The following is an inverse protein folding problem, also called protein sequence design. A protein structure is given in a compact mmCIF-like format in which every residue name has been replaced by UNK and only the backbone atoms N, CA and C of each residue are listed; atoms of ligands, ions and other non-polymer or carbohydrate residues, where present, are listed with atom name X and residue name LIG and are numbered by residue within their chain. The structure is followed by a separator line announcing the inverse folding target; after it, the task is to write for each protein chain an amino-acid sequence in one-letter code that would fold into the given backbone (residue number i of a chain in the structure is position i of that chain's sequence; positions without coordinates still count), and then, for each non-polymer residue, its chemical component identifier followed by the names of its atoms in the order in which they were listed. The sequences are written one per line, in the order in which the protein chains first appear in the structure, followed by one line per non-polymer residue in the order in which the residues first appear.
data_IF_085916693056
#
_entry.id   IF_085916693056
#
_cell.length_a   1.000
_cell.length_b   1.000
_cell.length_c   1.000
_cell.angle_alpha   90.00
_cell.angle_beta   90.00
_cell.angle_gamma   90.00
#
_symmetry.space_group_name_H-M   'P 1'
#
loop_
_entity.id
_entity.type
_entity.pdbx_description
1 polymer ?
#
# COMPACT_ATOMS: atom_id res chain seq x y z
N UNK A 1 3.53 26.52 35.65
CA UNK A 1 4.41 25.55 35.26
C UNK A 1 3.84 23.93 35.68
N UNK A 2 3.00 24.05 36.37
CA UNK A 2 2.18 22.64 36.57
C UNK A 2 0.75 22.80 35.41
N UNK A 3 0.24 24.05 34.89
CA UNK A 3 -0.64 24.08 34.30
C UNK A 3 0.08 23.47 32.79
N UNK A 4 1.06 24.08 32.51
CA UNK A 4 1.88 23.74 31.00
C UNK A 4 2.11 22.43 30.83
N UNK A 5 2.47 22.08 31.89
CA UNK A 5 3.08 20.22 32.37
C UNK A 5 1.64 19.27 31.88
N UNK A 6 -0.04 19.30 32.39
CA UNK A 6 -0.94 19.29 32.07
C UNK A 6 -1.28 18.67 30.42
N UNK A 7 -1.14 20.24 30.38
CA UNK A 7 -1.45 20.24 28.93
C UNK A 7 -1.09 19.34 28.12
N UNK A 8 0.30 19.72 28.11
CA UNK A 8 1.64 18.66 27.65
C UNK A 8 1.05 17.20 27.68
N UNK A 9 0.55 16.71 28.70
CA UNK A 9 0.15 15.50 28.48
C UNK A 9 -0.92 15.11 27.97
N UNK A 10 -1.96 15.98 28.02
CA UNK A 10 -3.25 15.88 27.68
C UNK A 10 -3.02 16.41 25.88
N UNK A 11 -2.27 16.67 25.75
CA UNK A 11 -2.10 16.76 24.30
C UNK A 11 -1.46 15.28 23.35
N UNK A 12 -0.36 15.24 24.69
CA UNK A 12 0.30 13.79 23.98
C UNK A 12 -0.82 12.80 23.87
N UNK A 13 -1.33 12.24 25.02
CA UNK A 13 -2.46 11.76 24.98
C UNK A 13 -3.50 11.14 23.77
N UNK A 14 -4.15 12.93 23.53
CA UNK A 14 -4.62 12.47 22.65
C UNK A 14 -4.21 12.48 21.04
N UNK A 15 -2.68 12.64 20.59
CA UNK A 15 -2.05 12.78 19.67
C UNK A 15 -1.82 10.96 19.82
N UNK A 16 -1.79 10.50 21.05
CA UNK A 16 -1.16 8.63 20.52
C UNK A 16 -2.71 8.08 20.31
N UNK A 17 -3.85 8.75 20.43
CA UNK A 17 -5.72 8.23 20.51
C UNK A 17 -5.74 8.43 18.79
N UNK A 18 -5.36 9.57 18.66
CA UNK A 18 -5.47 9.61 17.14
C UNK A 18 -4.29 8.34 16.31
N UNK A 19 -3.39 8.47 16.50
CA UNK A 19 -2.66 7.82 15.85
C UNK A 19 -2.89 6.31 16.00
N UNK A 20 -3.32 5.50 17.15
CA UNK A 20 -4.06 4.40 17.42
C UNK A 20 -5.10 4.13 16.51
N UNK A 21 -6.30 5.48 16.24
CA UNK A 21 -6.86 5.58 15.59
C UNK A 21 -7.09 5.28 13.92
N UNK A 22 -5.79 6.11 13.76
CA UNK A 22 -5.28 5.74 12.52
C UNK A 22 -4.74 4.52 12.26
N UNK A 23 -3.74 3.43 12.70
CA UNK A 23 -3.05 2.35 12.59
C UNK A 23 -4.56 1.52 12.51
N UNK A 24 -5.33 1.93 13.15
CA UNK A 24 -6.56 0.90 13.39
C UNK A 24 -7.47 0.85 12.57
N UNK A 25 -7.75 1.56 11.52
CA UNK A 25 -8.28 2.13 10.54
C UNK A 25 -7.78 1.56 8.92
N UNK A 26 -6.41 1.32 9.11
CA UNK A 26 -5.53 0.97 8.05
C UNK A 26 -6.39 -0.79 7.69
N UNK A 27 -5.99 -0.86 6.22
CA UNK A 27 -6.73 -2.30 5.84
C UNK A 27 -5.90 -3.31 5.94
N UNK A 28 -6.15 -3.93 6.43
CA UNK A 28 -4.97 -5.48 6.36
C UNK A 28 -5.17 -6.40 5.48
N UNK A 29 -5.76 -5.80 4.33
CA UNK A 29 -5.97 -7.02 3.42
C UNK A 29 -5.84 -5.90 2.27
N UNK A 30 -5.54 -6.79 0.70
CA UNK A 30 -5.59 -5.64 -0.42
C UNK A 30 -6.83 -4.99 -0.93
N UNK A 31 -6.22 -3.68 -1.33
CA UNK A 31 -8.04 -2.99 -1.76
C UNK A 31 -7.86 -3.03 -2.81
N UNK A 32 -9.30 -3.32 -3.15
CA UNK A 32 -9.47 -2.69 -4.78
C UNK A 32 -9.32 -1.49 -5.14
N UNK A 33 -8.76 -0.95 -5.92
CA UNK A 33 -8.52 0.40 -6.82
C UNK A 33 -8.86 0.67 -8.16
N UNK A 34 -9.45 1.38 -8.19
CA UNK A 34 -9.77 1.88 -9.81
C UNK A 34 -9.23 2.97 -10.50
N UNK A 35 -9.34 3.54 -11.52
CA UNK A 35 -8.99 4.57 -12.20
C UNK A 35 -9.21 5.56 -11.91
N UNK A 36 -10.26 5.94 -11.01
CA UNK A 36 -10.90 7.45 -10.59
C UNK A 36 -10.32 7.27 -9.20
N UNK A 37 -10.56 6.56 -8.14
CA UNK A 37 -9.89 6.08 -7.11
C UNK A 37 -8.09 6.45 -6.41
N UNK A 38 -7.43 6.20 -7.95
CA UNK A 38 -6.29 5.78 -7.70
C UNK A 38 -5.42 7.52 -6.92
N UNK A 39 -5.73 8.01 -7.38
CA UNK A 39 -4.94 9.62 -6.92
C UNK A 39 -5.21 10.10 -5.80
N UNK A 40 -6.91 9.67 -5.37
CA UNK A 40 -7.14 9.67 -3.98
C UNK A 40 -6.26 8.92 -2.78
N UNK A 41 -6.36 7.65 -3.33
CA UNK A 41 -5.95 6.39 -2.34
C UNK A 41 -4.62 6.35 -2.07
N UNK A 42 -4.09 6.98 -3.32
CA UNK A 42 -2.64 7.03 -3.83
C UNK A 42 -1.92 8.64 -2.65
N UNK A 43 -2.64 9.67 -2.61
CA UNK A 43 -2.64 10.51 -1.44
C UNK A 43 -2.56 10.52 0.01
N UNK A 44 -3.81 9.29 0.20
CA UNK A 44 -4.31 8.83 1.45
C UNK A 44 -3.62 7.83 2.12
N UNK A 45 -2.47 7.02 1.35
CA UNK A 45 -1.68 6.03 2.42
C UNK A 45 0.23 6.38 1.84
N UNK A 46 0.57 7.09 3.04
CA UNK A 46 2.13 7.56 2.62
C UNK A 46 3.36 6.41 1.78
N UNK A 47 2.71 5.00 2.10
CA UNK A 47 3.56 3.56 1.86
C UNK A 47 2.43 3.21 1.41
N UNK A 48 2.21 2.79 -0.11
CA UNK A 48 1.48 1.46 -1.01
C UNK A 48 1.80 0.91 -1.84
N UNK A 49 1.50 -0.51 -2.04
CA UNK A 49 2.22 -1.27 -2.90
C UNK A 49 0.74 -1.12 -4.16
N UNK A 50 1.35 -1.51 -5.22
CA UNK A 50 -0.06 -1.40 -6.26
C UNK A 50 0.36 -2.56 -7.16
N UNK A 51 -0.31 -3.68 -6.69
CA UNK A 51 -0.30 -4.83 -7.74
C UNK A 51 -1.32 -4.80 -8.99
N UNK A 52 -0.22 -4.65 -10.32
CA UNK A 52 -1.10 -4.45 -11.19
C UNK A 52 -1.37 -5.79 -11.81
N UNK A 53 -2.96 -6.28 -12.37
CA UNK A 53 -2.86 -7.67 -12.27
C UNK A 53 -4.46 -8.15 -13.33
N UNK A 54 -4.55 -9.30 -13.44
CA UNK A 54 -5.72 -9.47 -14.54
C UNK A 54 -6.19 -11.19 -14.28
N UNK A 55 -7.61 -11.12 -13.85
CA UNK A 55 -8.48 -12.53 -13.61
C UNK A 55 -7.99 -13.68 -14.15
N UNK A 56 -7.18 -13.32 -15.65
CA UNK A 56 -6.68 -14.79 -16.88
C UNK A 56 -5.08 -14.62 -16.00
N UNK A 57 -4.61 -13.94 -15.41
CA UNK A 57 -2.80 -14.23 -15.50
C UNK A 57 -2.53 -15.22 -14.11
N UNK A 58 -2.40 -16.32 -14.37
CA UNK A 58 -1.69 -17.40 -13.57
C UNK A 58 -0.69 -16.84 -12.64
N UNK A 59 0.56 -15.91 -12.86
CA UNK A 59 1.57 -15.62 -11.82
C UNK A 59 0.95 -14.62 -10.79
N UNK A 60 0.20 -13.70 -11.38
CA UNK A 60 -0.87 -13.12 -10.89
C UNK A 60 -1.42 -13.47 -9.03
N UNK A 61 -2.07 -14.87 -9.88
CA UNK A 61 -2.78 -15.63 -8.64
C UNK A 61 -2.06 -16.03 -7.97
N UNK A 62 -0.61 -16.37 -8.25
CA UNK A 62 -0.06 -17.04 -7.47
C UNK A 62 0.95 -16.15 -6.23
N UNK A 63 0.81 -14.79 -6.61
CA UNK A 63 1.32 -13.81 -5.32
C UNK A 63 0.24 -13.45 -4.68
N UNK A 64 -0.74 -13.67 -4.90
CA UNK A 64 -2.20 -13.16 -4.57
C UNK A 64 -2.31 -13.37 -3.02
N UNK A 65 -2.29 -14.78 -2.76
CA UNK A 65 -1.63 -15.42 -0.88
C UNK A 65 -0.74 -14.46 -0.63
N UNK A 66 0.77 -14.18 -0.97
CA UNK A 66 1.91 -13.62 -0.74
C UNK A 66 1.43 -12.05 -0.06
N UNK A 67 0.49 -11.28 -1.09
CA UNK A 67 -0.07 -10.04 -1.11
C UNK A 67 -0.73 -9.85 0.41
N UNK A 68 -1.70 -10.84 0.26
CA UNK A 68 -2.46 -10.81 1.73
C UNK A 68 -1.84 -11.25 2.84
N UNK A 69 -0.55 -11.90 2.83
CA UNK A 69 0.03 -11.56 4.22
C UNK A 69 0.57 -10.66 4.02
N UNK A 70 1.29 -9.93 3.61
CA UNK A 70 2.32 -9.02 3.70
C UNK A 70 1.53 -7.46 3.91
N UNK A 71 -0.02 -7.99 3.65
CA UNK A 71 -1.02 -6.60 4.14
C UNK A 71 -1.44 -7.18 5.61
N UNK A 72 -1.59 -8.16 5.77
CA UNK A 72 -1.46 -8.50 7.55
C UNK A 72 -0.34 -7.99 8.33
N UNK A 73 0.65 -8.78 7.69
CA UNK A 73 1.93 -8.13 8.90
C UNK A 73 2.33 -6.92 8.93
N UNK A 74 2.29 -5.97 7.80
CA UNK A 74 2.62 -4.68 7.76
C UNK A 74 1.19 -3.69 7.88
N UNK A 75 0.27 -4.27 8.13
CA UNK A 75 -0.92 -3.50 8.77
C UNK A 75 -0.43 -2.37 9.29
N UNK A 76 -0.88 -0.67 9.39
CA UNK A 76 -0.36 0.58 9.90
C UNK A 76 1.05 0.93 8.80
N UNK A 77 1.59 0.32 8.43
CA UNK A 77 3.13 0.82 7.66
C UNK A 77 2.98 0.90 6.07
N UNK A 78 1.97 -0.44 6.02
CA UNK A 78 1.87 -0.71 4.58
C UNK A 78 0.62 -1.14 3.92
N UNK A 79 -0.09 0.09 2.88
CA UNK A 79 -1.01 -0.60 2.28
C UNK A 79 -0.75 -1.28 0.99
N UNK A 80 -1.43 -2.25 0.45
CA UNK A 80 -1.41 -2.48 -0.99
C UNK A 80 -3.02 -2.74 -1.44
N UNK A 81 -2.69 -2.02 -2.84
CA UNK A 81 -3.74 -1.82 -3.55
C UNK A 81 -3.51 -2.97 -4.63
N UNK A 82 -4.96 -3.13 -5.61
CA UNK A 82 -4.80 -3.86 -6.32
C UNK A 82 -5.80 -3.48 -7.60
N UNK A 83 -5.03 -3.30 -9.07
CA UNK A 83 -5.44 -2.90 -10.01
C UNK A 83 -5.67 -3.76 -10.74
N UNK A 84 -6.88 -4.29 -11.39
CA UNK A 84 -7.66 -4.79 -12.60
C UNK A 84 -7.32 -4.09 -14.17
N UNK A 85 -6.08 -4.69 -14.30
CA UNK A 85 -6.13 -3.80 -15.65
C UNK A 85 -6.67 -4.12 -16.90
N UNK A 86 -7.45 -5.18 -17.06
CA UNK A 86 -8.97 -5.14 -18.00
C UNK A 86 -10.24 -4.15 -17.61
N UNK A 87 -10.26 -3.65 -16.41
CA UNK A 87 -11.52 -2.95 -15.80
C UNK A 87 -10.51 -1.65 -16.45
N UNK A 88 -9.55 -1.23 -16.07
CA UNK A 88 -8.78 -0.24 -15.67
C UNK A 88 -7.20 0.23 -16.71
N UNK A 89 -8.13 0.54 -17.77
CA UNK A 89 -6.82 0.86 -18.82
C UNK A 89 -5.91 1.96 -18.45
N UNK A 90 -6.22 3.11 -17.90
CA UNK A 90 -5.72 4.35 -17.51
C UNK A 90 -4.82 4.58 -17.00
N UNK A 91 -4.36 3.97 -15.76
CA UNK A 91 -3.16 4.26 -15.01
C UNK A 91 -2.72 2.75 -15.13
N UNK A 92 -2.66 2.09 -15.67
CA UNK A 92 -1.73 1.03 -15.99
C UNK A 92 -1.01 1.86 -17.54
N UNK A 93 -1.62 2.13 -18.28
CA UNK A 93 -1.12 3.17 -19.38
C UNK A 93 0.30 4.31 -18.94
N UNK A 94 -0.57 5.04 -18.10
CA UNK A 94 0.03 5.95 -17.37
C UNK A 94 1.36 5.32 -17.22
N UNK A 95 1.49 4.35 -16.05
CA UNK A 95 2.97 3.99 -15.57
C UNK A 95 3.34 3.04 -16.44
N UNK A 96 3.01 2.45 -17.85
CA UNK A 96 3.40 2.27 -18.45
C UNK A 96 4.02 0.39 -18.30
N UNK A 97 2.59 0.05 -17.65
CA UNK A 97 2.51 -1.38 -17.77
C UNK A 97 2.32 -2.44 -19.10
N UNK A 98 3.37 -3.28 -19.23
CA UNK A 98 3.14 -4.21 -20.17
C UNK A 98 3.19 -5.97 -20.11
N UNK A 99 3.68 -5.69 -18.82
CA UNK A 99 3.55 -7.40 -18.38
C UNK A 99 2.81 -7.14 -17.34
N UNK A 100 1.95 -8.64 -16.74
CA UNK A 100 1.68 -8.64 -15.58
C UNK A 100 1.62 -9.55 -15.18
N UNK A 101 2.33 -10.06 -13.43
CA UNK A 101 1.67 -8.88 -12.63
C UNK A 101 3.41 -7.78 -12.22
N UNK A 102 2.77 -6.37 -12.42
CA UNK A 102 3.88 -5.72 -12.35
C UNK A 102 3.26 -4.92 -10.46
N UNK A 103 4.21 -5.09 -10.14
CA UNK A 103 3.95 -3.87 -9.10
C UNK A 103 4.50 -3.01 -8.90
N UNK A 104 4.20 -2.03 -8.08
CA UNK A 104 5.03 -0.56 -8.15
C UNK A 104 4.49 -0.04 -6.63
N UNK A 105 5.86 0.27 -6.27
CA UNK A 105 5.92 0.92 -4.66
C UNK A 105 5.87 2.14 -4.90
N UNK A 106 5.40 2.76 -3.81
CA UNK A 106 4.49 4.10 -3.98
C UNK A 106 5.10 4.84 -2.61
N UNK A 107 6.00 6.06 -2.26
CA UNK A 107 6.35 6.31 -0.91
C UNK A 107 5.51 8.33 -1.03
N UNK A 108 4.83 8.40 -0.50
CA UNK A 108 4.57 10.04 -0.33
C UNK A 108 4.33 10.40 -1.80
N UNK A 109 3.08 9.45 -2.78
CA UNK A 109 2.75 9.72 -4.11
C UNK A 109 4.07 9.35 -5.00
N UNK A 110 5.24 8.95 -5.17
CA UNK A 110 6.30 8.91 -5.61
C UNK A 110 6.23 7.80 -5.73
N UNK A 111 6.42 6.87 -7.16
CA UNK A 111 6.79 5.42 -7.41
C UNK A 111 8.60 5.44 -6.82
N UNK A 112 8.83 4.41 -6.33
CA UNK A 112 9.87 4.40 -5.33
C UNK A 112 10.71 3.01 -5.86
N UNK A 113 10.25 1.94 -6.36
CA UNK A 113 10.24 0.68 -6.89
C UNK A 113 9.57 0.13 -7.37
N UNK A 114 9.61 -0.93 -8.74
CA UNK A 114 8.98 -1.37 -9.95
C UNK A 114 9.56 -3.05 -9.77
N UNK A 115 8.58 -3.97 -9.19
CA UNK A 115 9.02 -4.84 -9.41
C UNK A 115 7.96 -6.04 -10.66
N UNK A 116 8.59 -6.34 -11.65
CA UNK A 116 8.18 -7.09 -12.46
C UNK A 116 8.21 -8.41 -12.29
N UNK A 117 6.68 -9.68 -12.33
CA UNK A 117 7.11 -10.45 -12.37
C UNK A 117 6.49 -10.88 -10.93
N UNK A 118 6.19 -12.57 -10.88
CA UNK A 118 5.79 -13.05 -9.25
C UNK A 118 7.10 -13.78 -8.54
N UNK A 119 7.34 -12.48 -7.45
CA UNK A 119 8.67 -12.75 -6.88
C UNK A 119 8.70 -13.42 -5.73
N UNK A 120 9.39 -14.07 -5.06
CA UNK A 120 9.22 -14.93 -3.82
C UNK A 120 8.89 -13.46 -2.74
N UNK A 121 8.29 -13.93 -1.80
CA UNK A 121 7.67 -12.95 -0.78
C UNK A 121 9.05 -12.39 -0.27
N UNK A 122 10.35 -12.97 0.42
CA UNK A 122 11.56 -13.04 1.14
C UNK A 122 11.97 -11.64 -0.10
N UNK A 123 11.90 -11.70 -1.41
CA UNK A 123 12.82 -10.69 -1.97
C UNK A 123 11.64 -9.38 -2.29
N UNK A 124 10.07 -9.19 -1.36
CA UNK A 124 9.17 -8.32 -1.94
C UNK A 124 9.66 -7.45 -0.88
N UNK A 125 9.52 -8.16 0.27
CA UNK A 125 10.03 -7.41 1.66
C UNK A 125 11.43 -7.13 1.87
N UNK A 126 12.63 -7.04 1.05
CA UNK A 126 13.50 -6.71 1.14
C UNK A 126 13.34 -5.22 0.31
N UNK A 127 12.73 -5.26 -0.94
CA UNK A 127 12.57 -4.52 -1.42
C UNK A 127 11.59 -3.03 -0.85
N UNK A 128 10.55 -4.02 0.04
CA UNK A 128 9.55 -2.53 0.92
C UNK A 128 10.52 -2.17 2.28
N UNK A 129 10.83 -2.91 2.69
CA UNK A 129 11.83 -2.56 4.16
C UNK A 129 12.98 -1.39 3.66
N UNK A 130 13.55 -1.24 2.68
CA UNK A 130 14.28 0.10 2.30
C UNK A 130 13.38 1.59 2.94
N UNK A 131 11.78 1.11 2.47
CA UNK A 131 11.13 2.20 2.82
C UNK A 131 10.14 2.08 3.84
N UNK A 132 10.45 1.52 5.06
CA UNK A 132 9.33 1.97 5.95
C UNK A 132 9.92 2.31 7.07
#
# INVERSE_FOLDING_TARGET
MEKDYELERIRRKKLEKLLKRQRSSTPEAPIKITDSEFYRILNKYPLLLIDFWAPWCFPCKMIAPVLEELAREYKGKLVIGKINVDENPIIPARFQIFSIPTLILFKNGRPVERIVGALPKEYLEEKIRVYL
#
